data_IF_896121732670
#
_entry.id   IF_896121732670
#
_cell.length_a   1.000
_cell.length_b   1.000
_cell.length_c   1.000
_cell.angle_alpha   90.00
_cell.angle_beta   90.00
_cell.angle_gamma   90.00
#
_symmetry.space_group_name_H-M   'P 1'
#
loop_
_entity.id
_entity.type
_entity.pdbx_description
1 polymer ?
#
# COMPACT_ATOMS: atom_id res chain seq x y z
N UNK A 1 -10.41 -25.14 -18.89
CA UNK A 1 -9.46 -25.43 -18.53
C UNK A 1 -8.85 -26.90 -18.30
N UNK A 2 -7.79 -27.83 -18.19
CA UNK A 2 -7.88 -28.70 -17.53
C UNK A 2 -6.31 -28.53 -17.21
N UNK A 3 -5.85 -28.70 -15.40
CA UNK A 3 -4.70 -27.70 -15.00
C UNK A 3 -4.19 -28.99 -14.09
N UNK A 4 -2.54 -29.04 -14.17
CA UNK A 4 -2.52 -30.12 -12.78
C UNK A 4 -2.48 -28.97 -11.59
N UNK A 5 -1.97 -28.09 -11.72
CA UNK A 5 -1.89 -27.21 -10.59
C UNK A 5 -2.67 -25.76 -11.01
N UNK A 6 -3.19 -25.07 -10.18
CA UNK A 6 -3.14 -23.52 -10.01
C UNK A 6 -2.56 -23.05 -9.27
N UNK A 7 -2.41 -21.49 -9.78
CA UNK A 7 -1.48 -20.69 -9.21
C UNK A 7 -1.82 -19.39 -9.18
N UNK A 8 -2.38 -18.80 -7.81
CA UNK A 8 -3.19 -17.62 -8.00
C UNK A 8 -2.08 -16.38 -7.73
N UNK A 9 -1.53 -15.66 -9.00
CA UNK A 9 -0.66 -14.56 -8.93
C UNK A 9 -1.52 -13.27 -8.85
N UNK A 10 -2.62 -12.86 -8.97
CA UNK A 10 -3.48 -11.60 -9.29
C UNK A 10 -3.31 -10.31 -8.30
N UNK A 11 -2.69 -10.68 -7.30
CA UNK A 11 -2.29 -9.54 -6.20
C UNK A 11 -3.28 -8.51 -6.12
N UNK A 12 -3.03 -7.48 -5.34
CA UNK A 12 -3.96 -7.04 -4.75
C UNK A 12 -4.17 -5.73 -5.42
N UNK A 13 -3.98 -4.58 -6.41
CA UNK A 13 -3.97 -3.54 -6.43
C UNK A 13 -5.62 -3.14 -7.07
N UNK A 14 -5.81 -4.14 -7.71
CA UNK A 14 -7.48 -4.12 -8.17
C UNK A 14 -8.26 -3.68 -7.44
N UNK A 15 -8.20 -4.10 -5.91
CA UNK A 15 -9.21 -3.77 -4.64
C UNK A 15 -8.39 -2.35 -3.67
N UNK A 16 -8.36 -1.33 -3.77
CA UNK A 16 -7.79 -0.37 -2.88
C UNK A 16 -8.62 -0.40 -1.49
N UNK A 17 -8.00 0.29 -0.54
CA UNK A 17 -8.81 0.42 0.62
C UNK A 17 -9.38 1.80 0.39
N UNK A 18 -10.48 2.66 1.03
CA UNK A 18 -10.97 4.00 0.91
C UNK A 18 -10.16 4.62 1.84
N UNK A 19 -10.33 5.97 1.43
CA UNK A 19 -9.88 7.02 2.11
C UNK A 19 -10.12 7.05 3.60
N UNK A 20 -11.05 6.73 4.07
CA UNK A 20 -12.47 6.90 5.09
C UNK A 20 -11.40 5.66 6.30
N UNK A 21 -10.97 6.53 7.08
CA UNK A 21 -10.18 5.55 8.33
C UNK A 21 -10.14 4.53 8.70
N UNK A 22 -12.07 4.10 8.86
CA UNK A 22 -12.36 2.96 9.65
C UNK A 22 -12.14 1.65 8.40
N UNK A 23 -11.97 2.41 7.37
CA UNK A 23 -12.05 0.72 5.94
C UNK A 23 -13.36 0.69 5.48
N UNK A 24 -13.86 1.43 6.14
CA UNK A 24 -15.42 1.48 5.12
C UNK A 24 -16.03 2.27 3.80
N UNK A 25 -16.39 1.62 3.15
CA UNK A 25 -16.82 2.55 1.74
C UNK A 25 -17.86 3.21 1.70
N UNK A 26 -17.52 4.59 1.91
CA UNK A 26 -19.03 5.50 2.15
C UNK A 26 -19.53 5.81 0.61
N UNK A 27 -21.24 5.62 0.45
CA UNK A 27 -21.41 6.21 -0.80
C UNK A 27 -20.99 7.80 -1.06
N UNK A 28 -20.95 8.34 0.03
CA UNK A 28 -20.30 9.85 -0.47
C UNK A 28 -18.87 9.80 -1.00
N UNK A 29 -18.16 8.94 -0.68
CA UNK A 29 -16.11 8.53 -1.42
C UNK A 29 -16.19 8.10 -2.78
N UNK A 30 -17.93 6.94 -2.89
CA UNK A 30 -17.97 6.73 -3.86
C UNK A 30 -18.31 7.15 -5.26
N UNK A 31 -19.60 8.46 -5.04
CA UNK A 31 -20.22 8.79 -5.90
C UNK A 31 -18.87 10.36 -6.40
N UNK A 32 -17.67 10.33 -5.73
CA UNK A 32 -16.90 11.48 -6.05
C UNK A 32 -15.37 10.81 -6.78
N UNK A 33 -15.59 9.89 -7.42
CA UNK A 33 -14.58 8.89 -7.90
C UNK A 33 -14.21 9.13 -8.92
N UNK A 34 -14.69 10.20 -10.05
CA UNK A 34 -14.36 11.33 -10.91
C UNK A 34 -12.67 12.70 -10.38
N UNK A 35 -13.28 12.45 -9.00
CA UNK A 35 -12.02 13.45 -8.33
C UNK A 35 -10.79 12.55 -7.35
N UNK A 36 -10.92 11.22 -7.21
CA UNK A 36 -10.72 10.70 -6.32
C UNK A 36 -10.08 9.23 -7.24
N UNK A 37 -8.39 9.74 -6.81
CA UNK A 37 -7.61 8.44 -7.85
C UNK A 37 -6.98 7.42 -6.56
N UNK A 38 -7.32 6.15 -6.90
CA UNK A 38 -6.79 5.25 -5.61
C UNK A 38 -5.36 4.66 -6.55
N UNK A 39 -4.56 4.42 -5.53
CA UNK A 39 -2.90 4.03 -6.15
C UNK A 39 -1.90 5.63 -6.52
N UNK A 40 -1.04 4.81 -7.52
CA UNK A 40 -0.03 5.91 -8.44
C UNK A 40 -0.68 6.85 -8.99
N UNK A 41 -1.34 7.61 -9.56
CA UNK A 41 -1.41 8.35 -10.97
C UNK A 41 -0.39 8.37 -11.74
N UNK A 42 -0.18 8.79 -12.97
CA UNK A 42 0.82 9.32 -13.89
C UNK A 42 1.04 10.75 -13.99
N UNK A 43 1.01 12.06 -12.74
CA UNK A 43 0.98 13.16 -12.10
C UNK A 43 2.00 13.59 -13.25
N UNK A 44 2.96 13.51 -13.73
CA UNK A 44 4.03 13.91 -14.89
C UNK A 44 3.47 13.86 -16.30
N UNK A 45 2.83 13.00 -16.24
CA UNK A 45 2.16 12.37 -17.95
C UNK A 45 0.98 12.49 -18.09
N UNK A 46 -0.03 11.33 -18.50
CA UNK A 46 -1.15 11.62 -18.83
C UNK A 46 -2.31 11.98 -17.72
N UNK A 47 -2.14 12.54 -16.35
CA UNK A 47 -2.69 13.25 -15.56
C UNK A 47 -2.66 13.93 -15.40
N UNK A 48 -1.61 15.12 -16.20
CA UNK A 48 -0.53 16.69 -15.51
C UNK A 48 -1.72 16.96 -15.46
N UNK A 49 -2.91 17.69 -16.38
CA UNK A 49 -3.95 18.57 -16.35
C UNK A 49 -4.78 18.48 -15.00
N UNK A 50 -4.86 17.18 -14.73
CA UNK A 50 -5.93 16.57 -13.93
C UNK A 50 -5.50 17.75 -12.43
N UNK A 51 -4.01 17.48 -11.94
CA UNK A 51 -3.76 18.14 -11.09
C UNK A 51 -3.39 19.42 -10.87
N UNK A 52 -2.89 20.02 -12.11
CA UNK A 52 -2.19 21.13 -12.10
C UNK A 52 -2.88 22.53 -11.57
N UNK A 53 -2.12 23.23 -11.09
CA UNK A 53 -3.09 24.37 -10.57
C UNK A 53 -4.31 24.16 -9.77
N UNK A 54 -3.98 22.74 -8.97
CA UNK A 54 -5.29 22.22 -8.05
C UNK A 54 -4.73 22.30 -7.11
N UNK A 55 -5.51 22.23 -5.70
CA UNK A 55 -5.51 21.72 -4.52
C UNK A 55 -5.92 20.34 -4.17
N UNK A 56 -4.50 19.81 -4.15
CA UNK A 56 -4.22 18.23 -3.84
C UNK A 56 -4.23 17.51 -3.31
N UNK A 57 -5.22 17.01 -2.36
CA UNK A 57 -4.77 15.92 -0.97
C UNK A 57 -4.16 14.16 -1.10
N UNK A 58 -3.36 14.37 -0.71
CA UNK A 58 -2.78 13.29 -0.80
C UNK A 58 -2.83 12.08 0.68
N UNK A 59 -3.23 10.90 0.57
CA UNK A 59 -4.24 10.16 1.79
C UNK A 59 -3.04 9.07 2.20
N UNK A 60 -2.38 8.70 3.26
CA UNK A 60 -1.20 7.96 3.13
C UNK A 60 0.27 8.31 3.57
N UNK A 61 0.66 7.41 4.35
CA UNK A 61 1.89 7.23 4.98
C UNK A 61 3.37 6.53 4.50
N UNK A 62 2.65 5.61 3.76
CA UNK A 62 3.68 4.39 2.82
C UNK A 62 4.28 5.51 1.67
N UNK A 63 5.51 4.26 0.98
CA UNK A 63 5.55 4.77 -0.09
C UNK A 63 5.10 5.35 -1.24
N UNK A 64 3.97 4.97 -1.54
CA UNK A 64 3.26 5.28 -2.43
C UNK A 64 2.86 6.56 -2.33
N UNK A 65 2.54 6.70 -0.94
CA UNK A 65 2.14 8.28 -0.79
C UNK A 65 3.39 9.12 -0.93
N UNK A 66 4.54 8.91 -0.25
CA UNK A 66 6.08 9.81 -0.67
C UNK A 66 6.07 10.13 -2.24
N UNK A 67 6.05 8.71 -3.51
CA UNK A 67 6.30 8.54 -4.38
C UNK A 67 5.23 9.80 -5.30
N UNK A 68 4.16 9.98 -4.51
CA UNK A 68 2.89 11.11 -5.22
C UNK A 68 3.19 12.33 -4.84
N UNK A 69 3.86 12.41 -3.47
CA UNK A 69 3.87 13.78 -3.45
C UNK A 69 5.31 14.34 -3.84
N UNK A 70 5.93 13.74 -4.36
CA UNK A 70 7.74 14.14 -4.93
C UNK A 70 7.32 14.33 -6.19
N UNK A 71 6.25 13.62 -7.15
CA UNK A 71 5.86 13.91 -8.26
C UNK A 71 4.65 15.52 -8.49
N UNK A 72 4.36 15.59 -7.32
CA UNK A 72 3.21 16.58 -7.14
C UNK A 72 3.94 17.93 -7.05
N UNK A 73 5.30 17.80 -5.99
CA UNK A 73 6.08 18.45 -5.40
C UNK A 73 7.22 18.94 -7.34
N UNK A 74 7.25 18.27 -8.12
CA UNK A 74 7.66 18.08 -9.55
C UNK A 74 6.74 18.88 -10.05
N UNK A 75 5.53 18.75 -10.48
CA UNK A 75 4.61 19.32 -10.79
C UNK A 75 4.26 20.94 -10.71
N UNK A 76 4.62 20.97 -9.26
CA UNK A 76 4.36 22.33 -8.67
C UNK A 76 5.38 23.50 -9.31
N UNK A 77 6.66 22.75 -9.76
CA UNK A 77 7.63 23.81 -9.82
C UNK A 77 7.63 24.58 -11.22
N UNK A 78 6.47 24.04 -12.10
CA UNK A 78 5.94 24.37 -13.49
C UNK A 78 4.12 25.18 -13.22
N UNK A 79 4.05 24.52 -12.14
CA UNK A 79 2.24 24.93 -11.55
C UNK A 79 2.29 25.85 -10.32
N UNK A 80 2.89 26.56 -10.18
CA UNK A 80 2.74 27.10 -9.00
C UNK A 80 1.88 27.40 -8.10
N UNK A 81 0.35 27.71 -8.32
CA UNK A 81 -0.47 27.85 -7.60
C UNK A 81 -0.80 26.28 -7.56
N UNK A 82 -0.69 25.23 -7.52
CA UNK A 82 -0.81 23.50 -7.00
C UNK A 82 -0.46 23.87 -5.55
N UNK A 83 -1.21 23.53 -4.83
CA UNK A 83 -1.01 23.54 -3.51
C UNK A 83 -1.56 21.21 -2.81
N UNK A 84 -0.45 20.97 -2.54
CA UNK A 84 -0.46 19.68 -1.90
C UNK A 84 -0.67 19.95 -0.26
N UNK A 85 -1.40 18.99 -0.05
CA UNK A 85 -2.20 18.42 1.23
C UNK A 85 -1.77 17.06 1.50
N UNK A 86 -1.00 17.02 2.72
CA UNK A 86 -0.17 15.47 3.05
C UNK A 86 -1.26 15.04 4.27
N UNK A 87 -2.08 14.44 3.92
CA UNK A 87 -2.80 13.70 5.36
C UNK A 87 -2.47 12.12 5.68
N UNK A 88 -2.47 11.87 7.09
CA UNK A 88 -2.20 10.75 7.59
C UNK A 88 -2.72 10.54 9.22
N UNK A 89 -2.44 9.18 9.78
CA UNK A 89 -3.14 8.87 10.88
C UNK A 89 -2.16 8.82 11.86
N UNK A 90 -0.42 8.64 11.63
CA UNK A 90 0.53 8.88 12.24
C UNK A 90 0.51 10.22 13.05
N UNK A 91 1.20 9.41 14.14
CA UNK A 91 1.06 10.94 15.08
C UNK A 91 2.19 11.79 14.86
N UNK A 92 2.88 11.27 14.35
CA UNK A 92 4.29 12.66 13.49
C UNK A 92 4.68 11.96 12.35
N UNK A 93 4.68 12.88 11.55
CA UNK A 93 5.41 13.08 10.29
C UNK A 93 6.68 12.65 9.97
N UNK A 94 7.12 12.90 10.95
CA UNK A 94 8.76 11.94 10.89
C UNK A 94 8.47 10.35 10.75
N UNK A 95 7.62 9.96 11.53
CA UNK A 95 7.19 8.03 11.47
C UNK A 95 6.99 8.39 10.02
N UNK A 96 6.85 9.30 9.27
CA UNK A 96 6.82 8.50 7.76
C UNK A 96 7.56 8.56 6.78
N UNK A 97 9.06 9.34 7.32
CA UNK A 97 10.03 9.17 6.48
C UNK A 97 10.84 7.77 6.46
N UNK A 98 10.61 7.21 7.54
CA UNK A 98 11.13 5.72 7.64
C UNK A 98 12.72 6.00 7.80
N UNK A 99 13.73 5.23 7.81
CA UNK A 99 15.39 4.90 7.89
C UNK A 99 16.40 6.29 7.37
N UNK A 100 15.61 6.76 6.31
CA UNK A 100 16.32 7.95 5.70
C UNK A 100 17.76 6.94 5.45
N UNK A 101 19.09 7.59 5.77
CA UNK A 101 20.30 7.44 5.67
C UNK A 101 20.91 5.93 6.41
N UNK A 102 20.15 6.03 7.29
CA UNK A 102 20.31 4.21 8.49
C UNK A 102 18.98 2.71 7.04
N UNK A 103 18.78 3.84 6.50
CA UNK A 103 17.35 2.26 5.96
C UNK A 103 18.66 1.36 4.91
N UNK A 104 18.13 0.27 5.21
CA UNK A 104 19.05 -0.84 4.79
C UNK A 104 18.68 -0.88 2.84
N UNK A 105 17.94 -0.47 2.61
CA UNK A 105 18.15 -0.30 1.14
C UNK A 105 17.87 1.29 0.87
N UNK A 106 18.70 1.71 -0.04
CA UNK A 106 19.51 3.16 -0.46
C UNK A 106 18.13 4.10 -0.99
N UNK A 107 17.52 3.39 -1.86
CA UNK A 107 16.30 3.78 -3.18
C UNK A 107 15.23 3.86 -2.20
N UNK A 108 15.05 3.77 -0.65
CA UNK A 108 13.87 4.13 0.41
C UNK A 108 14.43 4.93 1.10
N UNK A 109 15.63 4.68 1.64
CA UNK A 109 16.28 5.65 2.51
C UNK A 109 16.05 7.38 1.54
N UNK A 110 16.54 7.39 0.31
CA UNK A 110 16.33 8.52 -0.78
C UNK A 110 14.72 8.96 -0.19
N UNK A 111 14.22 8.43 -0.92
CA UNK A 111 13.05 8.90 -0.83
C UNK A 111 12.13 9.55 0.32
N UNK A 112 12.78 8.68 1.71
CA UNK A 112 12.21 9.59 2.92
C UNK A 112 13.28 10.92 3.38
N UNK A 113 14.18 10.95 2.64
CA UNK A 113 14.90 12.11 3.18
C UNK A 113 14.71 13.13 2.23
N UNK A 114 14.06 12.68 0.76
CA UNK A 114 13.66 13.99 0.00
C UNK A 114 12.11 14.25 0.07
N UNK A 115 11.37 13.42 1.18
CA UNK A 115 9.88 14.39 1.79
C UNK A 115 10.24 14.97 2.53
N UNK A 116 11.33 14.56 4.04
CA UNK A 116 11.48 15.38 4.49
C UNK A 116 11.64 17.20 4.53
N UNK A 117 12.53 16.88 3.58
CA UNK A 117 13.05 17.94 2.87
C UNK A 117 12.11 19.00 2.07
N UNK A 118 11.06 18.27 1.42
CA UNK A 118 9.98 18.91 0.95
C UNK A 118 9.53 19.76 2.34
N UNK A 119 8.83 19.09 3.29
CA UNK A 119 7.82 19.01 4.89
C UNK A 119 8.72 20.65 5.14
N UNK A 120 9.93 20.20 5.50
CA UNK A 120 10.73 21.22 5.96
C UNK A 120 10.98 22.85 4.99
N UNK A 121 10.96 22.36 3.83
CA UNK A 121 11.04 23.87 2.92
C UNK A 121 9.23 24.59 3.22
N UNK A 122 8.61 23.93 3.58
CA UNK A 122 6.70 24.02 3.39
C UNK A 122 6.44 24.23 2.19
N UNK A 123 6.44 23.03 1.56
CA UNK A 123 5.91 22.74 -0.26
C UNK A 123 4.64 22.12 -0.05
N UNK A 124 4.63 21.42 0.87
CA UNK A 124 3.71 20.65 1.38
C UNK A 124 2.96 21.00 2.52
N UNK A 125 1.56 21.07 3.05
CA UNK A 125 0.85 20.95 3.74
C UNK A 125 0.54 19.80 4.81
N UNK A 126 0.95 19.34 5.86
CA UNK A 126 1.21 18.18 6.45
C UNK A 126 -0.43 18.19 7.55
N UNK A 127 -0.79 17.48 7.36
CA UNK A 127 -2.50 17.18 8.66
C UNK A 127 -2.20 16.26 8.93
N UNK A 128 -1.86 15.97 9.95
CA UNK A 128 -1.37 14.54 11.21
C UNK A 128 -1.50 14.82 12.83
N UNK A 129 -1.65 14.43 13.52
CA UNK A 129 -2.45 12.73 13.35
C UNK A 129 -3.96 12.94 12.67
N UNK A 130 -4.38 12.27 11.59
CA UNK A 130 -5.73 13.24 11.20
C UNK A 130 -6.50 11.12 10.57
N UNK A 131 -7.35 11.86 11.51
CA UNK A 131 -8.62 10.24 10.99
C UNK A 131 -9.84 10.63 10.11
N UNK A 132 -9.69 10.72 9.00
CA UNK A 132 -10.95 10.75 7.58
C UNK A 132 -12.36 10.36 7.91
N UNK A 133 -12.71 10.71 8.18
CA UNK A 133 -14.67 10.45 8.77
C UNK A 133 -15.34 10.21 7.37
N UNK A 134 -15.45 11.25 6.51
CA UNK A 134 -16.61 11.61 5.63
C UNK A 134 -15.69 12.66 4.31
N UNK A 135 -15.95 12.35 3.17
CA UNK A 135 -16.14 13.37 2.35
C UNK A 135 -17.27 14.31 2.20
N UNK A 136 -17.00 15.41 1.31
CA UNK A 136 -18.52 16.29 1.04
C UNK A 136 -17.97 16.43 -0.09
N UNK A 137 -19.23 16.62 -0.76
CA UNK A 137 -19.15 17.13 -2.44
C UNK A 137 -19.12 18.43 -2.69
N UNK A 138 -18.42 19.02 -3.04
CA UNK A 138 -18.17 20.67 -3.21
C UNK A 138 -18.89 21.02 -5.05
N UNK A 139 -18.65 22.32 -5.22
CA UNK A 139 -18.82 22.71 -6.49
C UNK A 139 -18.04 21.92 -7.17
N UNK A 140 -16.70 22.35 -6.79
CA UNK A 140 -15.15 22.03 -7.51
C UNK A 140 -14.30 20.80 -7.52
N UNK A 141 -15.11 20.04 -6.39
CA UNK A 141 -14.48 18.80 -5.91
C UNK A 141 -14.77 18.72 -4.42
N UNK A 142 -14.13 18.50 -3.65
CA UNK A 142 -14.80 18.05 -1.94
C UNK A 142 -14.21 18.43 -0.71
N UNK A 143 -15.00 18.46 0.08
CA UNK A 143 -14.42 18.55 1.61
C UNK A 143 -14.12 17.67 2.37
N UNK A 144 -12.89 17.48 2.96
CA UNK A 144 -12.52 16.30 3.75
C UNK A 144 -13.03 16.62 5.60
N UNK A 145 -14.12 15.74 5.74
CA UNK A 145 -14.01 15.71 6.91
C UNK A 145 -13.83 14.70 8.00
N UNK A 146 -12.67 14.80 8.94
CA UNK A 146 -12.35 14.28 10.09
C UNK A 146 -11.77 14.54 11.48
N UNK A 147 -11.22 13.87 12.00
CA UNK A 147 -10.91 14.20 13.81
C UNK A 147 -9.20 14.03 13.63
N UNK A 148 -9.11 15.12 14.00
CA UNK A 148 -7.71 15.51 15.29
C UNK A 148 -7.57 15.38 16.18
N UNK A 149 -7.33 14.51 16.95
CA UNK A 149 -7.44 14.19 18.39
C UNK A 149 -8.65 14.17 18.03
N UNK A 150 -9.61 14.63 19.31
CA UNK A 150 -10.82 14.81 19.72
C UNK A 150 -12.03 16.37 18.75
N UNK A 151 -11.13 16.97 18.07
CA UNK A 151 -11.91 17.73 17.61
C UNK A 151 -12.09 17.30 16.26
N UNK A 152 -13.05 17.79 15.54
CA UNK A 152 -13.54 17.71 14.06
C UNK A 152 -13.13 18.95 13.23
N UNK A 153 -12.15 18.26 12.15
CA UNK A 153 -11.24 19.51 11.15
C UNK A 153 -12.12 19.26 9.87
N UNK A 154 -11.95 20.26 9.26
CA UNK A 154 -12.61 20.06 8.14
C UNK A 154 -10.99 20.77 6.93
N UNK A 155 -10.66 19.74 6.31
CA UNK A 155 -10.07 20.37 5.16
C UNK A 155 -11.01 20.77 4.05
N UNK A 156 -10.77 22.15 3.86
CA UNK A 156 -11.97 22.62 2.67
C UNK A 156 -10.94 22.73 1.49
N UNK A 157 -12.06 22.89 0.34
CA UNK A 157 -11.78 22.82 -1.16
C UNK A 157 -10.73 21.92 -1.90
N UNK A 158 -10.56 21.11 -1.40
CA UNK A 158 -9.59 19.37 -2.42
C UNK A 158 -10.40 20.06 -3.39
N UNK A 159 -9.74 19.64 -4.60
CA UNK A 159 -10.36 19.43 -5.85
C UNK A 159 -9.79 18.12 -6.28
N UNK A 160 -9.18 17.68 -5.78
CA UNK A 160 -8.38 16.48 -6.45
C UNK A 160 -7.84 15.42 -4.81
N UNK A 161 -8.48 14.18 -5.13
CA UNK A 161 -8.00 13.19 -3.59
C UNK A 161 -7.27 12.17 -4.26
N UNK A 162 -5.99 12.17 -3.65
CA UNK A 162 -4.67 10.85 -4.27
C UNK A 162 -4.88 9.70 -2.81
N UNK A 163 -5.23 8.56 -2.71
CA UNK A 163 -5.81 7.69 -1.93
C UNK A 163 -4.65 6.38 -1.75
N UNK A 164 -3.77 6.59 -0.97
CA UNK A 164 -2.63 5.52 -1.22
C UNK A 164 -2.31 5.20 0.79
N UNK A 165 -3.75 4.25 0.68
CA UNK A 165 -4.15 3.67 2.38
C UNK A 165 -4.16 2.26 1.84
N UNK A 166 -3.19 1.13 0.98
CA UNK A 166 -3.45 0.15 0.71
C UNK A 166 -4.06 -0.59 -0.02
N UNK A 167 -4.03 -1.86 -0.04
CA UNK A 167 -5.13 -2.10 -0.98
C UNK A 167 -5.11 -4.18 -0.09
N UNK A 168 -6.24 -4.33 -0.32
CA UNK A 168 -6.78 -5.88 0.00
C UNK A 168 -6.49 -6.68 -0.99
N UNK A 169 -6.95 -8.14 -0.77
CA UNK A 169 -7.00 -9.26 -1.88
C UNK A 169 -7.98 -9.21 -1.94
N UNK A 170 -8.02 -9.40 -3.37
CA UNK A 170 -9.47 -9.82 -3.71
C UNK A 170 -9.75 -11.06 -3.46
N UNK A 171 -10.55 -11.66 -2.63
CA UNK A 171 -10.88 -13.27 -2.68
C UNK A 171 -11.92 -13.64 -3.39
N UNK A 172 -12.82 -13.04 -3.91
CA UNK A 172 -14.14 -13.53 -4.78
C UNK A 172 -13.86 -14.67 -5.53
N UNK A 173 -12.82 -14.32 -6.24
CA UNK A 173 -12.44 -15.32 -7.82
C UNK A 173 -12.12 -16.76 -7.35
N UNK A 174 -11.61 -16.75 -5.69
CA UNK A 174 -11.57 -17.68 -5.02
C UNK A 174 -12.27 -18.81 -4.31
N UNK A 175 -13.55 -17.86 -3.80
CA UNK A 175 -14.56 -18.46 -2.69
C UNK A 175 -14.94 -19.55 -2.97
N UNK A 176 -15.16 -20.51 -4.07
CA UNK A 176 -15.43 -21.79 -3.94
C UNK A 176 -14.14 -22.85 -3.64
N UNK A 177 -13.09 -22.43 -3.65
CA UNK A 177 -12.18 -22.92 -3.39
C UNK A 177 -11.87 -23.22 -1.77
N UNK A 178 -11.18 -24.62 -1.44
CA UNK A 178 -11.04 -24.67 0.05
C UNK A 178 -9.67 -23.77 0.49
N UNK A 179 -9.70 -22.71 0.85
CA UNK A 179 -8.68 -21.73 0.76
C UNK A 179 -8.34 -21.89 2.59
N UNK A 180 -7.32 -21.62 3.58
CA UNK A 180 -6.98 -20.88 4.69
C UNK A 180 -6.53 -20.49 4.39
N UNK A 181 -7.09 -18.81 5.01
CA UNK A 181 -7.32 -17.14 5.30
C UNK A 181 -7.47 -17.09 6.82
N UNK A 182 -6.65 -16.54 7.40
CA UNK A 182 -6.33 -15.42 8.40
C UNK A 182 -7.48 -14.51 8.09
N UNK A 183 -8.43 -14.19 9.04
CA UNK A 183 -9.14 -13.05 8.90
C UNK A 183 -8.86 -11.40 9.38
N UNK A 184 -7.58 -11.50 9.96
CA UNK A 184 -7.20 -10.11 10.76
C UNK A 184 -5.96 -9.40 9.15
N UNK A 185 -5.46 -10.70 9.01
CA UNK A 185 -4.53 -10.05 7.85
C UNK A 185 -5.04 -10.33 6.15
N UNK A 186 -6.14 -10.92 6.52
CA UNK A 186 -6.34 -11.36 5.12
C UNK A 186 -5.33 -12.55 4.23
N UNK A 187 -4.04 -12.75 4.82
CA UNK A 187 -3.05 -13.74 4.10
C UNK A 187 -3.59 -14.71 4.47
N UNK A 188 -2.56 -15.54 3.76
CA UNK A 188 -2.63 -17.34 4.63
C UNK A 188 -2.64 -17.67 5.55
N UNK A 189 -2.89 -18.49 6.06
CA UNK A 189 -3.51 -18.72 7.98
C UNK A 189 -1.78 -18.92 8.49
N UNK A 190 -1.06 -19.95 7.56
CA UNK A 190 0.04 -20.15 8.07
C UNK A 190 1.41 -18.73 7.60
N UNK A 191 0.82 -18.39 7.11
CA UNK A 191 1.79 -17.14 6.86
C UNK A 191 1.44 -15.90 7.81
N UNK A 192 0.18 -15.47 8.53
CA UNK A 192 -0.15 -14.75 9.46
C UNK A 192 0.75 -14.72 10.94
N UNK A 193 1.08 -15.27 11.34
CA UNK A 193 1.99 -15.17 12.14
C UNK A 193 3.29 -14.88 11.75
N UNK A 194 3.58 -15.10 10.45
CA UNK A 194 5.29 -15.10 10.43
C UNK A 194 5.82 -13.33 9.98
N UNK A 195 4.00 -12.63 9.40
CA UNK A 195 4.03 -11.36 8.60
C UNK A 195 3.03 -10.48 9.34
N UNK A 196 2.60 -10.53 10.68
CA UNK A 196 1.49 -10.03 11.24
C UNK A 196 2.57 -8.60 11.62
N UNK A 197 2.21 -7.50 10.91
CA UNK A 197 2.96 -6.02 11.64
C UNK A 197 2.59 -5.56 12.81
N UNK A 198 1.95 -6.29 13.66
CA UNK A 198 1.65 -6.37 15.21
C UNK A 198 2.50 -7.03 16.00
N UNK A 199 3.05 -8.08 15.78
CA UNK A 199 3.99 -9.34 16.01
C UNK A 199 5.59 -9.10 15.80
N UNK A 200 5.85 -8.63 14.51
CA UNK A 200 6.57 -8.48 13.86
C UNK A 200 7.07 -7.23 13.48
N UNK A 201 8.17 -6.49 13.26
CA UNK A 201 8.94 -5.96 12.58
C UNK A 201 9.13 -6.00 11.32
N UNK A 202 9.33 -4.58 10.40
CA UNK A 202 9.28 -4.83 8.39
C UNK A 202 10.76 -5.79 8.84
N UNK A 203 11.98 -6.07 9.47
CA UNK A 203 12.85 -6.44 8.96
C UNK A 203 12.89 -7.73 9.59
N UNK A 204 12.41 -8.54 10.14
CA UNK A 204 12.09 -9.86 10.46
C UNK A 204 11.23 -10.85 9.98
N UNK A 205 10.80 -10.29 8.40
CA UNK A 205 10.36 -11.11 7.88
C UNK A 205 11.07 -12.39 7.20
N UNK A 206 11.02 -13.76 7.53
CA UNK A 206 11.79 -14.79 6.52
C UNK A 206 11.15 -15.17 5.16
N UNK A 207 12.03 -15.53 4.43
CA UNK A 207 11.57 -16.06 3.19
C UNK A 207 10.30 -17.00 3.44
N UNK A 208 9.32 -17.64 2.81
CA UNK A 208 8.58 -18.47 3.01
C UNK A 208 8.29 -19.08 1.45
N UNK A 209 8.28 -20.80 1.39
CA UNK A 209 8.36 -21.74 0.20
C UNK A 209 6.59 -22.62 0.22
N UNK A 210 6.97 -23.47 -0.74
CA UNK A 210 5.60 -23.98 -0.36
C UNK A 210 5.07 -24.92 0.68
N UNK A 211 5.85 -24.93 1.43
CA UNK A 211 5.14 -25.73 2.64
C UNK A 211 4.24 -24.55 3.45
N UNK A 212 4.32 -23.35 2.84
CA UNK A 212 3.30 -22.27 4.14
C UNK A 212 2.87 -22.23 3.24
N UNK A 213 2.58 -22.12 1.92
CA UNK A 213 1.76 -21.20 1.27
C UNK A 213 0.77 -22.48 0.54
N UNK A 214 0.65 -23.80 0.79
CA UNK A 214 -0.16 -24.97 0.49
C UNK A 214 -1.31 -24.58 1.49
N UNK A 215 -2.65 -24.71 -0.06
CA UNK A 215 -4.18 -24.84 0.98
C UNK A 215 -4.57 -26.33 1.11
N UNK A 216 -5.78 -25.82 1.55
CA UNK A 216 -6.40 -27.32 1.52
C UNK A 216 -6.76 -27.94 0.38
N UNK A 217 -6.74 -27.25 -0.43
CA UNK A 217 -7.29 -27.56 -1.54
C UNK A 217 -5.88 -27.96 -2.46
N UNK A 218 -5.76 -29.19 -3.11
CA UNK A 218 -4.64 -29.80 -3.82
C UNK A 218 -4.18 -28.93 -4.87
N UNK A 219 -2.80 -28.81 -4.94
CA UNK A 219 -2.23 -28.06 -5.93
C UNK A 219 -2.47 -26.85 -6.47
N UNK A 220 -3.25 -26.34 -5.02
CA UNK A 220 -3.74 -24.50 -5.64
C UNK A 220 -2.85 -23.98 -4.69
N UNK A 221 -2.37 -22.68 -5.16
CA UNK A 221 -1.47 -22.06 -4.45
C UNK A 221 -2.00 -20.32 -4.55
N UNK A 222 -1.67 -19.38 -3.71
CA UNK A 222 -2.13 -18.04 -3.74
C UNK A 222 -0.41 -17.39 -3.28
N UNK A 223 0.18 -17.05 -4.13
CA UNK A 223 1.50 -16.32 -3.80
C UNK A 223 1.39 -14.74 -4.43
N UNK A 224 2.97 -14.33 -4.15
CA UNK A 224 3.02 -12.80 -4.17
C UNK A 224 2.02 -11.64 -3.11
N UNK A 225 2.05 -10.73 -3.42
CA UNK A 225 1.36 -9.35 -2.67
C UNK A 225 0.12 -10.04 -1.83
N UNK A 226 -0.48 -10.57 -2.89
CA UNK A 226 -2.14 -11.48 -2.41
C UNK A 226 -2.22 -12.80 -1.08
N UNK A 227 -0.17 -13.16 -1.05
CA UNK A 227 -0.32 -14.34 0.09
C UNK A 227 -0.23 -13.50 1.04
N UNK A 228 0.28 -12.04 1.29
CA UNK A 228 0.13 -11.51 2.26
C UNK A 228 -0.69 -10.78 2.82
N UNK A 229 -1.99 -10.71 1.93
CA UNK A 229 -3.12 -9.99 2.58
C UNK A 229 -2.97 -8.71 2.66
N UNK A 230 -3.17 -8.21 3.65
CA UNK A 230 -3.40 -6.98 3.90
C UNK A 230 -1.98 -6.08 4.68
N UNK A 231 -0.42 -7.38 5.10
CA UNK A 231 0.31 -7.27 5.39
C UNK A 231 1.17 -6.37 4.70
N UNK A 232 1.43 -5.10 4.87
CA UNK A 232 2.50 -4.39 3.83
C UNK A 232 4.20 -4.54 3.54
N UNK A 233 4.75 -5.45 4.17
CA UNK A 233 5.57 -6.52 3.96
C UNK A 233 6.49 -7.17 2.86
N UNK A 234 6.04 -7.65 1.85
CA UNK A 234 5.80 -7.94 1.00
C UNK A 234 7.26 -7.38 0.00
N UNK A 235 7.63 -7.90 -0.37
CA UNK A 235 8.93 -7.82 -1.09
C UNK A 235 8.80 -8.74 -2.95
N UNK A 236 9.13 -8.10 -3.76
CA UNK A 236 8.92 -8.56 -4.82
C UNK A 236 9.81 -9.86 -5.25
N UNK A 237 11.62 -10.12 -4.38
CA UNK A 237 12.26 -10.76 -4.48
C UNK A 237 11.54 -12.28 -3.53
N UNK A 238 10.37 -12.09 -2.51
CA UNK A 238 10.00 -13.06 -1.74
C UNK A 238 9.02 -13.78 -2.57
N UNK A 239 8.34 -12.79 -3.16
CA UNK A 239 6.98 -13.56 -4.47
C UNK A 239 8.04 -14.46 -5.28
N UNK A 240 9.61 -13.94 -5.71
CA UNK A 240 10.00 -14.88 -6.73
C UNK A 240 10.02 -16.29 -6.10
N UNK A 241 11.42 -16.06 -4.67
CA UNK A 241 11.20 -17.55 -3.89
C UNK A 241 9.53 -17.95 -3.73
N UNK A 242 9.28 -17.68 -3.37
CA UNK A 242 7.61 -18.53 -3.32
C UNK A 242 7.58 -19.14 -4.50
N UNK A 243 7.51 -18.52 -5.92
CA UNK A 243 7.08 -19.41 -7.15
C UNK A 243 7.98 -20.11 -7.40
N UNK A 244 9.46 -20.44 -6.88
CA UNK A 244 10.75 -20.82 -7.19
C UNK A 244 10.64 -22.56 -6.31
N UNK A 245 9.97 -22.10 -5.43
CA UNK A 245 9.66 -23.10 -4.05
C UNK A 245 8.28 -24.16 -4.93
N UNK A 246 7.35 -22.97 -5.22
CA UNK A 246 5.85 -24.07 -5.57
C UNK A 246 6.24 -25.12 -7.09
N UNK A 247 6.90 -24.25 -7.88
CA UNK A 247 7.39 -25.19 -8.86
C UNK A 247 8.38 -26.29 -8.75
N UNK A 248 9.35 -26.02 -7.87
CA UNK A 248 10.03 -27.17 -7.37
C UNK A 248 9.51 -28.66 -6.87
N UNK A 249 8.58 -28.19 -5.97
CA UNK A 249 7.96 -29.19 -5.50
C UNK A 249 6.78 -30.21 -6.47
N UNK A 250 6.19 -29.23 -7.54
CA UNK A 250 5.32 -29.25 -8.42
C UNK A 250 6.25 -30.33 -9.59
N UNK A 251 7.49 -30.30 -9.90
CA UNK A 251 8.10 -30.80 -10.97
C UNK A 251 8.87 -32.17 -9.72
N UNK A 252 8.77 -32.26 -8.33
CA UNK A 252 8.95 -33.27 -7.70
C UNK A 252 10.55 -33.39 -6.98
N UNK A 253 11.25 -31.70 -7.05
CA UNK A 253 12.12 -31.64 -6.71
C UNK A 253 12.11 -30.89 -5.15
N UNK A 254 11.79 -32.04 -4.16
CA UNK A 254 11.46 -32.14 -2.72
C UNK A 254 12.33 -30.80 -2.08
N UNK A 255 13.86 -31.60 -2.26
CA UNK A 255 14.56 -30.61 -1.76
C UNK A 255 14.97 -29.27 -1.93
N UNK A 256 14.63 -28.97 -2.92
CA UNK A 256 15.28 -27.72 -3.62
C UNK A 256 13.51 -26.68 -3.21
N UNK A 257 12.77 -27.17 -3.00
CA UNK A 257 10.86 -26.83 -2.51
C UNK A 257 11.91 -26.27 -1.10
N UNK A 258 11.93 -26.93 -0.55
CA UNK A 258 12.31 -26.83 1.22
C UNK A 258 13.36 -25.65 1.32
N UNK A 259 14.16 -25.25 0.67
CA UNK A 259 15.46 -24.93 0.67
C UNK A 259 14.97 -23.03 0.03
N UNK A 260 15.60 -22.06 1.05
CA UNK A 260 16.11 -20.70 0.14
C UNK A 260 16.95 -20.17 -0.75
N UNK A 261 17.06 -20.84 -2.40
CA UNK A 261 18.08 -20.21 -2.90
C UNK A 261 18.03 -18.96 -3.68
N UNK A 262 17.02 -17.73 -3.53
CA UNK A 262 17.65 -16.35 -4.22
C UNK A 262 17.73 -16.10 -2.68
N UNK A 263 18.84 -15.28 -3.03
CA UNK A 263 19.32 -13.93 -1.93
C UNK A 263 18.48 -13.13 -2.08
N UNK A 264 18.05 -12.92 -0.91
CA UNK A 264 16.73 -12.16 -0.38
C UNK A 264 17.62 -10.45 0.49
N UNK A 265 16.76 -9.44 -0.41
CA UNK A 265 17.33 -8.07 0.39
C UNK A 265 16.77 -8.30 2.00
N UNK A 266 17.18 -8.13 3.15
CA UNK A 266 17.09 -7.70 4.06
C UNK A 266 16.05 -6.90 4.19
N UNK A 267 14.54 -6.67 4.98
CA UNK A 267 13.93 -5.85 4.58
C UNK A 267 14.01 -5.06 5.84
N UNK A 268 14.56 -3.39 5.42
CA UNK A 268 14.94 -2.62 6.25
C UNK A 268 14.10 -2.19 7.21
N UNK A 269 14.95 -1.09 8.09
CA UNK A 269 14.88 -0.52 9.42
C UNK A 269 12.83 -0.18 9.29
N UNK A 270 11.69 -0.51 9.76
CA UNK A 270 10.79 0.18 10.07
C UNK A 270 10.97 0.43 11.77
N UNK A 271 10.99 1.90 11.74
CA UNK A 271 10.69 2.22 13.15
C UNK A 271 9.42 3.19 13.19
#
# INVERSE_FOLDING_TARGET
YEARAVIDASGTWGNPNPANSNGIWLKEEQSLNEHIFYGIPDILGKEQKRYANKRVAVVGSGHSAINTLLELAKLKESNPKTIIVWIMRKQRVEEAYGGEEKDALEARGALGSRIHQLVDEGSVEVITPYKIQRVARTKDGMDIVGHQEEQEIKVNDVHEMIVNTGNRPNLSIISEIRTSIDSATESIATLAPLIDPNLHSCGTVRPHGEKELRQPEKDFYIVGSKSYGRAPTFLMATGYEQVRSIVAYLTGNYESAQKVELDLPETGVCS
#
